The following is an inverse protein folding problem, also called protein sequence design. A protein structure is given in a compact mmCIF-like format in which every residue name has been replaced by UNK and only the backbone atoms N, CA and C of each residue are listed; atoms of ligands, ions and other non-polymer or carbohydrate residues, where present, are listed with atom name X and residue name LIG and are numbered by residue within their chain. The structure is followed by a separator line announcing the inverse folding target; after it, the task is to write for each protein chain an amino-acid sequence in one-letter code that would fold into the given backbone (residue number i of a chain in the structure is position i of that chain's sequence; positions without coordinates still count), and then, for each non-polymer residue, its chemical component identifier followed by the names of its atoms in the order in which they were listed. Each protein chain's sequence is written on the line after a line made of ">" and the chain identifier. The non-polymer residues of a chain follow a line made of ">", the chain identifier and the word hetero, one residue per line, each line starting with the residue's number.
data_IF_500033884253
#
_entry.id   IF_500033884253
#
_cell.length_a   1.000
_cell.length_b   1.000
_cell.length_c   1.000
_cell.angle_alpha   90.00
_cell.angle_beta   90.00
_cell.angle_gamma   90.00
#
_symmetry.space_group_name_H-M   'P 1'
#
loop_
_entity.id
_entity.type
_entity.pdbx_description
1 polymer ?
#
# COMPACT_ATOMS: atom_id res chain seq x y z
N UNK A 1 1.35 -11.40 0.01
CA UNK A 1 1.96 -10.30 -0.71
C UNK A 1 1.47 -10.53 -2.40
N UNK A 2 2.25 -11.41 -3.16
CA UNK A 2 1.41 -11.83 -4.38
C UNK A 2 0.17 -12.11 -5.11
N UNK A 3 -0.72 -12.34 -3.61
CA UNK A 3 -1.80 -12.75 -3.67
C UNK A 3 -3.10 -11.15 -3.86
N UNK A 4 -2.23 -10.55 -2.82
CA UNK A 4 -2.52 -8.91 -2.92
C UNK A 4 -2.24 -8.19 -4.42
N UNK A 5 -0.74 -8.63 -4.79
CA UNK A 5 -0.67 -8.28 -6.23
C UNK A 5 -1.58 -8.75 -7.13
N UNK A 6 -1.61 -9.82 -7.10
CA UNK A 6 -2.55 -9.93 -8.23
C UNK A 6 -4.16 -9.72 -8.30
N UNK A 7 -4.44 -9.53 -7.43
CA UNK A 7 -5.96 -8.65 -6.77
C UNK A 7 -5.53 -7.35 -7.34
N UNK A 8 -4.58 -6.13 -6.95
CA UNK A 8 -4.24 -5.19 -7.43
C UNK A 8 -4.44 -5.08 -8.57
N UNK A 9 -3.86 -5.46 -9.22
CA UNK A 9 -3.87 -5.69 -11.04
C UNK A 9 -4.75 -5.79 -11.70
N UNK A 10 -6.22 -6.97 -10.97
CA UNK A 10 -6.72 -7.78 -11.75
C UNK A 10 -8.05 -6.41 -11.44
N UNK A 11 -8.06 -5.66 -10.12
CA UNK A 11 -9.19 -4.86 -9.67
C UNK A 11 -8.96 -3.15 -10.07
N UNK A 12 -8.20 -2.66 -10.26
CA UNK A 12 -7.45 -1.26 -9.97
C UNK A 12 -8.23 -0.56 -9.22
N UNK A 13 -8.39 -0.89 -7.93
CA UNK A 13 -9.21 -0.30 -6.78
C UNK A 13 -7.72 -0.30 -6.10
N UNK A 14 -8.14 1.34 -5.08
CA UNK A 14 -6.94 1.86 -4.18
C UNK A 14 -7.09 0.36 -2.86
N UNK A 15 -5.99 -0.10 -2.96
CA UNK A 15 -5.42 -1.07 -2.07
C UNK A 15 -4.59 -0.79 -0.60
N UNK A 16 -5.57 -0.93 0.61
CA UNK A 16 -4.57 -0.91 1.82
C UNK A 16 -4.02 -2.50 2.15
N UNK A 17 -3.35 -2.60 2.30
CA UNK A 17 -3.11 -4.30 3.08
C UNK A 17 -3.07 -4.01 4.62
N UNK A 18 -3.49 -4.95 5.64
CA UNK A 18 -3.15 -4.80 6.44
C UNK A 18 -2.93 -5.85 7.40
N UNK A 19 -1.69 -5.65 8.27
CA UNK A 19 -1.59 -7.14 8.69
C UNK A 19 -2.08 -7.07 10.25
N UNK A 20 -3.25 -8.09 10.28
CA UNK A 20 -3.49 -7.98 11.37
C UNK A 20 -2.97 -9.02 12.46
N UNK A 21 -3.36 -8.95 13.66
CA UNK A 21 -2.75 -9.69 14.81
C UNK A 21 -1.44 -9.26 15.18
N UNK A 22 -0.44 -8.29 14.98
CA UNK A 22 0.78 -8.24 15.44
C UNK A 22 0.97 -8.32 17.50
N UNK A 23 0.01 -8.10 17.80
CA UNK A 23 -0.37 -8.16 19.29
C UNK A 23 0.40 -9.63 19.49
N UNK A 24 -0.13 -10.70 19.02
CA UNK A 24 0.43 -12.22 19.08
C UNK A 24 2.25 -12.59 18.84
N UNK A 25 2.93 -11.52 18.57
CA UNK A 25 4.56 -11.54 18.23
C UNK A 25 5.06 -11.40 19.04
N UNK A 26 6.02 -11.84 19.43
CA UNK A 26 6.86 -12.12 20.57
C UNK A 26 7.76 -10.98 19.92
N UNK A 27 8.91 -11.07 18.97
CA UNK A 27 9.17 -10.15 18.25
C UNK A 27 8.45 -9.76 17.40
N UNK A 28 8.86 -7.95 17.37
CA UNK A 28 8.13 -6.84 16.26
C UNK A 28 9.04 -6.86 14.98
N UNK A 29 10.11 -7.06 15.37
CA UNK A 29 11.11 -6.63 14.27
C UNK A 29 11.33 -7.83 13.19
N UNK A 30 10.70 -9.18 13.54
CA UNK A 30 10.59 -10.11 12.69
C UNK A 30 9.95 -9.40 11.07
N UNK A 31 8.69 -8.41 11.74
CA UNK A 31 8.33 -8.43 10.58
C UNK A 31 8.28 -7.09 9.70
N UNK A 32 9.48 -6.47 10.20
CA UNK A 32 10.19 -5.27 9.47
C UNK A 32 10.18 -5.34 8.17
N UNK A 33 11.45 -6.92 7.83
CA UNK A 33 11.75 -7.19 6.47
C UNK A 33 10.28 -7.96 5.34
N UNK A 34 9.20 -7.89 6.17
CA UNK A 34 8.00 -7.63 5.16
C UNK A 34 6.45 -6.42 5.14
N UNK A 35 7.47 -5.64 5.60
CA UNK A 35 7.01 -3.94 5.75
C UNK A 35 7.67 -3.41 4.23
N UNK A 36 8.98 -3.53 4.80
CA UNK A 36 9.97 -3.03 3.53
C UNK A 36 10.90 -3.83 2.81
N UNK A 37 9.81 -4.79 2.04
CA UNK A 37 11.39 -5.77 1.81
C UNK A 37 11.32 -4.98 0.27
N UNK A 38 13.28 -5.06 0.41
CA UNK A 38 14.29 -4.62 -0.73
C UNK A 38 14.25 -5.84 -1.98
N UNK A 39 14.14 -5.79 -3.21
CA UNK A 39 14.01 -6.90 -4.09
C UNK A 39 14.99 -7.47 -4.21
N UNK A 40 16.23 -6.87 -4.11
CA UNK A 40 17.92 -7.17 -3.42
C UNK A 40 17.69 -8.45 -2.54
N UNK A 41 17.33 -8.27 -1.33
CA UNK A 41 17.52 -9.02 -0.40
C UNK A 41 16.67 -9.80 -0.72
N UNK A 42 15.22 -9.94 -1.09
CA UNK A 42 14.68 -10.83 -1.46
C UNK A 42 14.80 -11.93 -2.47
N UNK A 43 15.64 -11.32 -3.76
CA UNK A 43 16.09 -11.89 -4.39
C UNK A 43 17.12 -12.70 -4.14
N UNK A 44 18.25 -12.62 -3.07
CA UNK A 44 19.39 -12.98 -2.72
C UNK A 44 18.72 -14.25 -1.29
N UNK A 45 18.02 -14.00 -0.47
CA UNK A 45 16.95 -14.78 0.03
C UNK A 45 16.54 -16.22 -0.53
N UNK A 46 15.73 -15.58 -1.89
CA UNK A 46 15.59 -16.58 -3.07
C UNK A 46 16.10 -17.43 -3.78
N UNK A 47 17.19 -16.99 -3.80
CA UNK A 47 18.62 -17.94 -4.48
C UNK A 47 19.42 -18.47 -3.40
N UNK A 48 19.36 -18.40 -2.53
CA UNK A 48 19.71 -18.96 -1.29
C UNK A 48 18.87 -20.51 -0.86
N UNK A 49 18.07 -20.01 -1.03
CA UNK A 49 17.17 -21.30 -0.28
C UNK A 49 16.16 -22.17 -1.24
N UNK A 50 16.01 -21.73 -3.16
CA UNK A 50 15.82 -22.70 -4.12
C UNK A 50 17.15 -22.76 -4.60
N UNK A 51 16.43 -24.39 -5.71
CA UNK A 51 17.76 -24.67 -6.54
C UNK A 51 18.01 -23.95 -7.52
N UNK A 52 19.08 -23.23 -7.86
CA UNK A 52 19.32 -22.62 -8.87
C UNK A 52 18.65 -22.95 -10.51
N UNK A 53 17.50 -23.68 -10.63
CA UNK A 53 16.81 -23.99 -11.76
C UNK A 53 15.79 -22.92 -11.89
N UNK A 54 15.21 -21.95 -10.65
CA UNK A 54 14.01 -21.10 -10.40
C UNK A 54 14.93 -19.94 -10.39
N UNK A 55 16.32 -19.68 -10.88
CA UNK A 55 16.81 -18.31 -10.93
C UNK A 55 15.74 -17.47 -11.70
N UNK A 56 15.75 -17.86 -12.92
CA UNK A 56 15.16 -17.12 -14.08
C UNK A 56 13.34 -16.58 -13.51
N UNK A 57 12.78 -17.43 -12.42
CA UNK A 57 11.82 -17.10 -12.26
C UNK A 57 12.14 -16.17 -10.35
N UNK A 58 12.90 -16.32 -9.79
CA UNK A 58 12.79 -15.70 -8.83
C UNK A 58 13.64 -14.19 -9.40
N UNK A 59 14.31 -13.82 -10.49
CA UNK A 59 14.19 -12.43 -10.98
C UNK A 59 12.92 -12.01 -11.59
N UNK A 60 12.40 -13.02 -12.09
CA UNK A 60 10.54 -12.43 -12.54
C UNK A 60 10.19 -11.65 -11.19
N UNK A 61 10.15 -12.33 -10.21
CA UNK A 61 9.34 -12.32 -8.56
C UNK A 61 9.86 -11.26 -8.17
N UNK A 62 11.11 -11.29 -7.74
CA UNK A 62 11.74 -9.89 -7.67
C UNK A 62 11.76 -8.40 -8.43
N UNK A 63 11.74 -8.36 -10.01
CA UNK A 63 11.31 -7.49 -10.89
C UNK A 63 10.05 -7.33 -10.71
N UNK A 64 9.06 -7.99 -10.54
CA UNK A 64 7.71 -8.12 -10.44
C UNK A 64 7.16 -6.92 -8.69
N UNK A 65 8.08 -7.58 -8.18
CA UNK A 65 8.16 -6.82 -6.59
C UNK A 65 8.43 -4.89 -6.68
N UNK A 66 10.16 -5.21 -7.32
CA UNK A 66 10.15 -4.03 -7.36
C UNK A 66 9.12 -2.58 -8.61
N UNK A 67 8.71 -3.11 -9.31
CA UNK A 67 7.76 -2.32 -10.36
C UNK A 67 6.87 -1.94 -9.59
N UNK A 68 6.28 -2.70 -8.96
CA UNK A 68 4.92 -2.28 -8.41
C UNK A 68 4.89 -1.38 -7.08
N UNK A 69 6.30 -0.76 -7.07
CA UNK A 69 6.70 -0.29 -5.45
C UNK A 69 6.38 -0.92 -4.28
N UNK A 70 6.29 -1.85 -4.01
CA UNK A 70 5.54 -3.03 -2.88
C UNK A 70 4.50 -2.68 -2.20
N UNK A 71 3.82 -3.82 -2.12
CA UNK A 71 2.76 -4.00 -2.01
C UNK A 71 3.03 -3.90 -0.67
N UNK A 72 2.69 -2.82 0.72
CA UNK A 72 3.23 -2.48 1.60
C UNK A 72 2.06 -2.59 2.59
N UNK A 73 2.51 -3.56 3.44
CA UNK A 73 1.30 -3.73 5.12
C UNK A 73 1.41 -3.02 5.98
N UNK A 74 0.58 -2.75 6.45
CA UNK A 74 0.61 -1.48 7.80
C UNK A 74 0.33 -2.11 8.90
N UNK A 75 1.05 -2.48 9.21
CA UNK A 75 1.12 -3.70 10.86
C UNK A 75 -0.35 -3.42 11.70
N UNK A 76 -1.12 -3.94 12.02
CA UNK A 76 -2.12 -3.54 12.93
C UNK A 76 -2.11 -4.81 14.50
N UNK A 77 -1.51 -3.12 15.47
CA UNK A 77 -1.48 -3.74 16.56
C UNK A 77 -3.46 -3.44 17.40
N UNK A 78 -4.48 -4.80 18.00
CA UNK A 78 -5.38 -3.68 18.28
C UNK A 78 -5.51 -3.71 19.89
N UNK A 79 -4.21 -3.50 20.46
CA UNK A 79 -3.98 -3.02 22.04
C UNK A 79 -3.13 -1.95 21.96
N UNK A 80 -2.82 -1.39 20.73
CA UNK A 80 -1.93 -0.05 20.10
C UNK A 80 -2.68 0.81 19.44
N UNK A 81 -3.57 1.77 20.36
CA UNK A 81 -4.34 2.97 19.45
C UNK A 81 -3.58 3.65 18.69
N UNK A 82 -2.51 4.16 18.75
CA UNK A 82 -1.25 4.51 17.75
C UNK A 82 -1.44 3.65 16.36
N UNK A 83 -1.10 2.23 16.31
CA UNK A 83 -0.88 1.99 15.11
C UNK A 83 -2.82 1.71 14.22
N UNK A 84 -3.95 1.64 15.00
CA UNK A 84 -5.45 1.71 14.78
C UNK A 84 -5.38 3.36 13.87
N UNK A 85 -4.79 4.44 14.75
CA UNK A 85 -4.98 5.66 14.16
C UNK A 85 -3.98 5.68 12.88
N UNK A 86 -2.90 5.01 12.76
CA UNK A 86 -2.45 5.34 11.39
C UNK A 86 -2.70 4.43 10.56
N UNK A 87 -3.35 3.23 10.66
CA UNK A 87 -3.93 2.39 9.61
C UNK A 87 -5.16 3.33 8.95
N UNK A 88 -6.26 3.91 9.93
CA UNK A 88 -6.98 4.98 9.47
C UNK A 88 -6.92 5.96 9.35
N UNK A 89 -5.55 6.80 8.91
CA UNK A 89 -5.04 7.52 8.13
C UNK A 89 -4.63 7.17 7.08
N UNK A 90 -4.32 5.74 6.83
CA UNK A 90 -3.72 5.81 5.66
C UNK A 90 -5.13 5.22 4.17
N UNK A 91 -6.46 5.09 5.24
CA UNK A 91 -7.73 4.35 4.20
C UNK A 91 -7.98 5.59 3.74
N UNK A 92 -7.58 6.78 4.84
CA UNK A 92 -8.42 7.97 4.35
C UNK A 92 -7.79 8.52 3.36
N UNK A 93 -6.31 8.64 3.30
CA UNK A 93 -5.41 9.23 2.17
C UNK A 93 -6.07 8.27 0.96
N UNK A 94 -6.09 6.47 0.60
CA UNK A 94 -6.43 6.28 0.02
C UNK A 94 -7.60 6.37 -0.86
N UNK A 95 -8.80 6.96 0.16
CA UNK A 95 -9.70 7.14 -0.51
C UNK A 95 -10.08 8.35 -0.98
N UNK A 96 -8.76 9.19 -0.57
CA UNK A 96 -9.36 10.70 -0.82
C UNK A 96 -10.41 11.18 -0.22
N UNK A 97 -10.73 10.62 1.08
CA UNK A 97 -11.59 11.36 2.17
C UNK A 97 -11.54 12.60 2.69
N UNK A 98 -12.25 13.24 2.05
CA UNK A 98 -11.58 15.04 1.94
C UNK A 98 -11.65 16.24 1.25
N UNK A 99 -11.09 15.77 -0.35
CA UNK A 99 -11.11 16.21 -1.35
C UNK A 99 -12.16 16.57 -2.13
N UNK A 100 -13.00 15.70 -1.97
CA UNK A 100 -14.58 16.49 -2.57
C UNK A 100 -14.97 17.15 -1.61
N UNK A 101 -14.61 17.20 -0.65
CA UNK A 101 -15.47 18.39 0.48
C UNK A 101 -14.51 19.78 0.37
N UNK A 102 -13.48 20.26 -1.25
CA UNK A 102 -13.29 21.25 -1.73
C UNK A 102 -14.65 21.95 -2.24
N UNK A 103 -14.85 23.09 -1.63
CA UNK A 103 -16.29 23.66 -1.99
C UNK A 103 -15.78 24.27 -3.65
N UNK A 104 -16.54 23.67 -4.45
CA UNK A 104 -16.70 24.13 -5.79
C UNK A 104 -17.10 25.59 -5.65
N UNK A 105 -16.28 26.67 -5.92
CA UNK A 105 -16.46 28.09 -5.53
C UNK A 105 -17.16 28.19 -6.76
N UNK A 106 -18.62 28.49 -7.20
CA UNK A 106 -19.60 28.80 -7.92
C UNK A 106 -19.22 30.39 -8.86
N UNK A 107 -18.66 29.76 -9.54
CA UNK A 107 -18.38 31.21 -10.80
C UNK A 107 -19.36 32.24 -10.17
N UNK A 108 -19.15 33.66 -9.34
CA UNK A 108 -20.52 34.09 -9.24
C UNK A 108 -21.23 34.80 -10.98
N UNK A 109 -22.97 34.26 -11.45
CA UNK A 109 -22.80 34.75 -12.52
C UNK A 109 -22.60 36.42 -12.53
N UNK A 110 -21.96 36.64 -14.10
CA UNK A 110 -21.87 38.23 -14.38
C UNK A 110 -23.05 38.85 -14.68
N UNK A 111 -23.20 39.72 -13.42
CA UNK A 111 -24.27 40.59 -13.94
C UNK A 111 -24.04 41.52 -15.18
N UNK A 112 -25.17 40.94 -16.14
CA UNK A 112 -25.08 41.16 -16.81
C UNK A 112 -26.05 42.87 -17.07
N UNK A 113 -24.92 44.20 -17.16
CA UNK A 113 -25.39 44.99 -17.09
C UNK A 113 -26.44 45.38 -18.10
N UNK A 114 -27.81 45.55 -18.13
CA UNK A 114 -28.36 46.09 -18.84
C UNK A 114 -28.56 47.80 -18.67
N UNK A 115 -27.81 48.15 -19.86
CA UNK A 115 -27.53 49.73 -19.86
C UNK A 115 -28.18 50.19 -21.21
N UNK A 116 -29.40 51.11 -20.87
CA UNK A 116 -29.87 52.28 -21.49
C UNK A 116 -30.26 52.24 -23.20
#
# INVERSE_FOLDING_TARGET
>A
MLASLSAMVQLELPHVNVLTKVDLLQDKRAIEKYLEPEAAMLLSDLDRSMPPRFARLNQAIAQLVDDYSLVNFLPLDISDEDSIQYVLSQVDNAIQYGEDADVKIKDEPEEEWEGE
#
